data_IF_121740668889
#
_entry.id   IF_121740668889
#
_cell.length_a   1.000
_cell.length_b   1.000
_cell.length_c   1.000
_cell.angle_alpha   90.00
_cell.angle_beta   90.00
_cell.angle_gamma   90.00
#
_symmetry.space_group_name_H-M   'P 1'
#
loop_
_entity.id
_entity.type
_entity.pdbx_description
1 polymer ?
#
# COMPACT_ATOMS: atom_id res chain seq x y z
N UNK A 1 3.11 41.93 -14.39
CA UNK A 1 2.88 41.06 -13.89
C UNK A 1 2.23 39.63 -15.05
N UNK A 2 1.98 40.30 -16.02
CA UNK A 2 1.48 39.29 -17.17
C UNK A 2 2.34 37.95 -17.76
N UNK A 3 3.71 38.54 -17.85
CA UNK A 3 4.63 37.80 -18.34
C UNK A 3 5.36 36.47 -17.83
N UNK A 4 5.19 37.11 -16.01
CA UNK A 4 5.54 35.69 -15.37
C UNK A 4 4.54 34.40 -15.42
N UNK A 5 3.32 34.85 -15.48
CA UNK A 5 2.09 33.70 -15.87
C UNK A 5 2.16 33.14 -17.30
N UNK A 6 2.88 34.00 -18.73
CA UNK A 6 3.31 33.34 -19.75
C UNK A 6 4.37 32.09 -19.53
N UNK A 7 5.17 32.41 -18.86
CA UNK A 7 6.56 31.45 -18.61
C UNK A 7 6.44 30.14 -17.63
N UNK A 8 5.72 30.63 -16.43
CA UNK A 8 4.74 29.46 -15.78
C UNK A 8 3.93 28.31 -16.66
N UNK A 9 3.61 29.12 -17.46
CA UNK A 9 2.45 28.30 -18.04
C UNK A 9 3.14 27.76 -19.31
N UNK A 10 4.44 28.11 -20.02
CA UNK A 10 5.12 27.19 -20.58
C UNK A 10 5.88 26.22 -19.90
N UNK A 11 6.48 26.51 -19.01
CA UNK A 11 7.01 25.81 -18.17
C UNK A 11 6.13 24.23 -17.73
N UNK A 12 4.84 24.45 -17.53
CA UNK A 12 3.81 23.67 -17.41
C UNK A 12 3.28 22.49 -18.32
N UNK A 13 3.46 23.19 -19.70
CA UNK A 13 3.39 22.11 -20.72
C UNK A 13 4.11 21.21 -20.80
N UNK A 14 5.59 21.63 -20.75
CA UNK A 14 7.06 21.08 -20.89
C UNK A 14 6.66 20.02 -19.96
N UNK A 15 6.57 20.38 -18.31
CA UNK A 15 5.99 19.49 -17.34
C UNK A 15 5.56 18.08 -17.43
N UNK A 16 4.32 18.13 -18.52
CA UNK A 16 3.96 17.46 -18.74
C UNK A 16 5.11 15.78 -19.33
N UNK A 17 5.68 15.82 -19.87
CA UNK A 17 6.56 14.92 -20.83
C UNK A 17 7.26 14.71 -20.09
N UNK A 18 8.21 15.26 -18.97
CA UNK A 18 9.34 14.80 -17.86
C UNK A 18 8.69 13.97 -16.68
N UNK A 19 9.08 13.05 -16.86
CA UNK A 19 8.32 11.73 -15.81
C UNK A 19 8.79 12.37 -14.83
N UNK A 20 7.87 11.99 -13.67
CA UNK A 20 8.09 12.32 -12.12
C UNK A 20 7.32 13.84 -11.81
N UNK A 21 7.80 15.12 -12.77
CA UNK A 21 7.27 16.01 -12.76
C UNK A 21 5.59 16.23 -12.25
N UNK A 22 5.15 17.26 -11.87
CA UNK A 22 4.37 17.77 -11.25
C UNK A 22 3.11 17.80 -12.54
N UNK A 23 3.42 18.04 -13.75
CA UNK A 23 2.70 17.93 -15.10
C UNK A 23 2.46 16.87 -15.37
N UNK A 24 3.57 15.43 -15.18
CA UNK A 24 3.10 14.40 -15.26
C UNK A 24 2.56 13.91 -14.56
N UNK A 25 2.55 13.88 -13.42
CA UNK A 25 1.55 13.42 -12.53
C UNK A 25 0.04 13.59 -12.56
N UNK A 26 0.07 14.60 -12.89
CA UNK A 26 -1.39 15.70 -13.13
C UNK A 26 -2.40 15.27 -14.44
N UNK A 27 -1.02 14.09 -15.47
CA UNK A 27 -1.99 13.84 -16.58
C UNK A 27 -2.07 12.58 -16.41
N UNK A 28 -1.67 11.62 -15.94
CA UNK A 28 -1.73 10.19 -15.47
C UNK A 28 -3.23 10.34 -14.11
N UNK A 29 -3.43 10.89 -13.50
CA UNK A 29 -4.61 10.95 -12.63
C UNK A 29 -5.27 11.43 -13.70
N UNK A 30 -5.48 12.64 -14.69
CA UNK A 30 -6.38 12.79 -15.66
C UNK A 30 -6.87 11.71 -16.02
N UNK A 31 -6.04 11.18 -16.78
CA UNK A 31 -5.95 9.25 -17.80
C UNK A 31 -6.98 8.97 -16.66
N UNK A 32 -6.07 8.42 -15.35
CA UNK A 32 -7.36 7.79 -14.50
C UNK A 32 -8.35 7.96 -14.28
N UNK A 33 -8.83 9.54 -14.16
CA UNK A 33 -10.53 9.78 -14.28
C UNK A 33 -11.00 9.72 -14.94
N UNK A 34 -9.99 9.95 -16.72
CA UNK A 34 -11.37 9.64 -17.79
C UNK A 34 -11.52 8.58 -17.49
N UNK A 35 -10.65 7.11 -17.41
CA UNK A 35 -10.69 5.89 -17.71
C UNK A 35 -11.92 5.60 -16.73
N UNK A 36 -11.97 5.86 -15.29
CA UNK A 36 -13.01 5.69 -14.37
C UNK A 36 -14.53 6.36 -14.85
N UNK A 37 -14.61 7.11 -15.74
CA UNK A 37 -15.92 8.19 -16.21
C UNK A 37 -16.32 7.01 -17.62
N UNK A 38 -14.83 7.22 -18.00
CA UNK A 38 -15.73 6.22 -19.19
C UNK A 38 -15.91 4.69 -19.26
N UNK A 39 -15.45 3.74 -18.35
CA UNK A 39 -15.64 2.53 -18.44
C UNK A 39 -16.41 1.85 -17.02
N UNK A 40 -16.71 2.85 -15.87
CA UNK A 40 -16.93 2.65 -14.37
C UNK A 40 -15.49 2.68 -13.80
N UNK A 41 -15.43 2.44 -12.58
CA UNK A 41 -14.65 2.00 -11.86
C UNK A 41 -13.67 0.84 -12.10
N UNK A 42 -13.03 0.62 -13.43
CA UNK A 42 -12.17 -0.28 -13.48
C UNK A 42 -10.84 -0.28 -12.50
N UNK A 43 -10.59 -1.54 -11.80
CA UNK A 43 -9.83 -1.95 -10.86
C UNK A 43 -9.68 -0.88 -9.31
N UNK A 44 -10.44 -1.38 -8.25
CA UNK A 44 -10.11 -0.80 -7.07
C UNK A 44 -8.96 -0.96 -6.45
N UNK A 45 -8.24 0.19 -6.41
CA UNK A 45 -6.75 0.14 -5.89
C UNK A 45 -6.48 0.08 -4.70
N UNK A 46 -6.24 -1.10 -3.70
CA UNK A 46 -6.65 -1.77 -1.88
C UNK A 46 -4.96 -1.46 -1.78
N UNK A 47 -4.53 -0.70 -0.94
CA UNK A 47 -3.09 -0.99 -0.47
C UNK A 47 -3.48 -1.60 0.85
N UNK A 48 -3.35 -2.45 1.00
CA UNK A 48 -3.35 -3.38 2.52
C UNK A 48 -2.28 -3.86 3.05
N UNK A 49 -1.96 -3.86 4.85
CA UNK A 49 -0.81 -4.50 5.45
C UNK A 49 -1.61 -4.75 6.58
N UNK A 50 -1.93 -6.16 6.66
CA UNK A 50 -1.99 -6.98 7.54
C UNK A 50 -1.73 -6.70 8.59
N UNK A 51 -1.62 -6.22 10.07
CA UNK A 51 -0.91 -6.35 10.87
C UNK A 51 -0.33 -7.82 11.27
N UNK A 52 0.67 -7.84 11.71
CA UNK A 52 1.33 -8.95 12.17
C UNK A 52 1.29 -9.17 13.95
N UNK A 53 2.21 -7.98 14.36
CA UNK A 53 1.99 -7.34 15.78
C UNK A 53 1.03 -7.70 16.69
N UNK A 54 -0.15 -7.46 16.04
CA UNK A 54 -1.73 -7.50 16.50
C UNK A 54 -2.26 -9.13 16.75
N UNK A 55 -1.97 -9.89 15.90
CA UNK A 55 -2.41 -11.54 15.54
C UNK A 55 -1.78 -12.58 15.90
N UNK A 56 -2.20 -12.97 16.59
CA UNK A 56 -1.44 -14.39 16.98
C UNK A 56 -1.34 -15.29 16.54
N UNK A 57 -1.70 -15.25 14.98
CA UNK A 57 -0.94 -16.44 13.95
C UNK A 57 0.43 -16.08 13.53
N UNK A 58 0.95 -14.87 13.64
CA UNK A 58 2.34 -14.54 12.97
C UNK A 58 3.26 -15.33 14.50
N UNK A 59 2.80 -15.58 15.91
CA UNK A 59 3.21 -16.23 17.01
C UNK A 59 3.42 -18.20 16.76
N UNK A 60 2.17 -18.47 16.72
CA UNK A 60 1.93 -19.38 15.93
C UNK A 60 2.86 -20.11 14.80
N UNK A 61 2.70 -19.23 13.39
CA UNK A 61 3.64 -19.55 12.47
C UNK A 61 5.05 -19.42 12.98
N UNK A 62 5.51 -19.03 13.70
CA UNK A 62 7.00 -18.87 14.64
C UNK A 62 7.14 -19.97 15.63
N UNK A 63 6.17 -20.87 15.65
CA UNK A 63 6.72 -21.61 17.08
C UNK A 63 5.99 -21.80 18.34
N UNK A 64 5.25 -20.42 18.74
CA UNK A 64 4.68 -20.47 19.87
C UNK A 64 3.48 -21.10 20.19
N UNK A 65 3.38 -20.89 20.91
CA UNK A 65 1.35 -21.42 21.38
C UNK A 65 0.70 -20.17 21.73
N UNK A 66 -0.38 -20.22 21.63
CA UNK A 66 -1.47 -18.85 21.71
C UNK A 66 -1.21 -18.37 22.86
N UNK A 67 -1.38 -19.14 24.09
CA UNK A 67 -0.69 -18.53 25.50
C UNK A 67 0.25 -17.58 25.99
N UNK A 68 1.43 -18.35 25.39
CA UNK A 68 2.47 -17.87 25.01
C UNK A 68 2.37 -16.32 24.45
N UNK A 69 2.21 -16.30 23.29
CA UNK A 69 1.77 -14.92 22.63
C UNK A 69 0.81 -14.06 23.74
N UNK A 70 -0.36 -13.98 24.37
CA UNK A 70 -1.25 -13.21 24.90
C UNK A 70 -0.53 -12.92 25.83
N UNK A 71 0.49 -13.23 26.67
CA UNK A 71 1.15 -13.19 27.46
C UNK A 71 2.40 -11.82 27.23
N UNK A 72 2.65 -12.06 26.51
CA UNK A 72 3.77 -10.69 25.53
C UNK A 72 2.64 -9.58 25.72
N UNK A 73 3.58 -8.69 25.64
CA UNK A 73 3.05 -6.68 25.38
C UNK A 73 3.74 -7.00 24.17
N UNK A 74 2.80 -5.62 23.46
CA UNK A 74 3.14 -5.18 21.95
C UNK A 74 4.72 -5.27 21.80
N UNK A 75 5.24 -4.80 22.59
CA UNK A 75 6.81 -4.39 22.24
C UNK A 75 7.57 -5.91 22.13
N UNK A 76 7.05 -6.61 23.40
CA UNK A 76 7.60 -8.06 22.74
C UNK A 76 7.44 -8.79 21.30
N UNK A 77 5.63 -8.69 21.02
CA UNK A 77 5.47 -9.13 19.90
C UNK A 77 6.20 -8.52 19.04
N UNK A 78 6.20 -6.88 18.90
CA UNK A 78 7.11 -6.45 17.54
C UNK A 78 8.73 -6.39 17.81
N UNK A 79 9.35 -7.21 18.62
CA UNK A 79 10.42 -7.59 18.77
C UNK A 79 10.56 -9.17 17.91
N UNK A 80 9.58 -10.12 18.56
CA UNK A 80 9.18 -11.06 17.82
C UNK A 80 9.22 -11.50 16.31
N UNK A 81 7.69 -10.82 16.15
CA UNK A 81 8.16 -10.31 13.78
C UNK A 81 9.33 -10.25 13.80
N UNK A 82 10.22 -8.90 14.48
CA UNK A 82 11.01 -8.70 13.47
C UNK A 82 12.38 -9.11 13.78
N UNK A 83 12.35 -10.04 14.69
CA UNK A 83 13.02 -11.69 14.70
C UNK A 83 12.63 -13.13 13.91
N UNK A 84 11.81 -12.93 13.33
CA UNK A 84 10.91 -13.82 12.82
C UNK A 84 10.14 -13.68 11.23
N UNK A 85 11.40 -12.92 10.26
CA UNK A 85 10.43 -12.53 8.94
C UNK A 85 9.83 -13.47 8.58
N UNK A 86 10.33 -14.92 8.43
CA UNK A 86 9.53 -16.23 7.88
C UNK A 86 8.12 -16.19 8.09
N UNK A 87 7.93 -15.96 9.37
CA UNK A 87 6.60 -16.38 10.07
C UNK A 87 5.55 -15.26 9.63
N UNK A 88 6.80 -13.32 9.56
CA UNK A 88 5.88 -12.65 9.12
C UNK A 88 5.33 -12.42 7.64
N UNK A 89 6.11 -13.02 7.01
CA UNK A 89 6.17 -13.70 5.27
C UNK A 89 5.24 -14.58 5.24
N UNK A 90 4.64 -15.45 5.54
CA UNK A 90 3.64 -16.45 5.85
C UNK A 90 2.62 -15.49 6.24
N UNK A 91 2.60 -14.91 7.50
CA UNK A 91 1.43 -14.11 7.71
C UNK A 91 0.61 -13.53 6.82
N UNK A 92 1.57 -12.60 6.15
CA UNK A 92 1.27 -11.92 5.02
C UNK A 92 0.67 -12.37 3.57
N UNK A 93 1.05 -13.79 3.12
CA UNK A 93 0.85 -14.61 2.32
C UNK A 93 -0.21 -15.33 2.77
N UNK A 94 -0.99 -16.37 4.00
CA UNK A 94 -2.18 -16.39 4.68
C UNK A 94 -3.33 -15.42 4.62
N UNK A 95 -3.07 -14.01 4.72
CA UNK A 95 -3.91 -13.11 4.79
C UNK A 95 -3.96 -12.49 3.75
N UNK A 96 -3.23 -12.34 2.80
CA UNK A 96 -3.83 -12.00 1.21
C UNK A 96 -4.44 -13.08 0.18
N UNK A 97 -4.36 -14.11 0.87
CA UNK A 97 -4.50 -15.14 -0.24
C UNK A 97 -6.03 -15.20 0.37
N UNK A 98 -6.76 -15.33 1.38
CA UNK A 98 -7.87 -15.51 2.11
C UNK A 98 -8.77 -13.80 1.82
N UNK A 99 -7.94 -12.53 1.90
CA UNK A 99 -8.34 -11.02 1.25
C UNK A 99 -9.09 -12.04 -0.21
N UNK A 100 -8.28 -12.42 -0.93
CA UNK A 100 -8.41 -12.65 -2.17
C UNK A 100 -9.58 -13.60 -2.91
N UNK A 101 -9.62 -14.42 -1.84
CA UNK A 101 -10.73 -15.64 -1.97
C UNK A 101 -12.19 -15.44 -1.47
N UNK A 102 -12.37 -14.14 -0.61
CA UNK A 102 -13.26 -13.55 -0.55
C UNK A 102 -13.80 -12.57 -1.45
N UNK A 103 -13.18 -12.03 -2.68
CA UNK A 103 -13.34 -10.64 -3.16
C UNK A 103 -12.96 -11.24 -4.61
N UNK A 104 -12.45 -11.81 -4.95
CA UNK A 104 -12.36 -12.86 -6.29
C UNK A 104 -13.67 -13.87 -6.57
#
# INVERSE_FOLDING_TARGET
KSCCKSLSNKLKLIAKEVKGSTGYKLCHRNEIRALLKSFGTPALFLTLNPCDVHHPLVGILGGLLPEAWQAMSLYEHSVFVANNPAAAAQFFHVMMTHFLQIIA
#
